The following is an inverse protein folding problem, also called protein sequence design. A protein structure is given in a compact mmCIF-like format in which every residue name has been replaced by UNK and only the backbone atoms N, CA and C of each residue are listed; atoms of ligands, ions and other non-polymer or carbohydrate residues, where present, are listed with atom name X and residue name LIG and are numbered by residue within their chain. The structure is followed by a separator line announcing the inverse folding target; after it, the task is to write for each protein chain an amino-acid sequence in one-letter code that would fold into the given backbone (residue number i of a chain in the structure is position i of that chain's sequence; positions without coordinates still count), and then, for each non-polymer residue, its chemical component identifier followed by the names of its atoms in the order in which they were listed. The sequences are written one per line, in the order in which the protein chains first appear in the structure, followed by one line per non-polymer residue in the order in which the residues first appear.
data_IF_312164249730
#
_entry.id   IF_312164249730
#
_cell.length_a   1.000
_cell.length_b   1.000
_cell.length_c   1.000
_cell.angle_alpha   90.00
_cell.angle_beta   90.00
_cell.angle_gamma   90.00
#
_symmetry.space_group_name_H-M   'P 1'
#
loop_
_entity.id
_entity.type
_entity.pdbx_description
1 polymer ?
#
# COMPACT_ATOMS: atom_id res chain seq x y z
N UNK A 1 -8.88 14.14 -11.24
CA UNK A 1 -9.07 13.41 -10.31
C UNK A 1 -7.41 13.42 -9.96
N UNK A 2 -7.21 14.27 -8.42
CA UNK A 2 -5.52 14.16 -8.42
C UNK A 2 -4.77 12.81 -7.52
N UNK A 3 -3.63 12.96 -8.12
CA UNK A 3 -2.90 12.04 -7.68
C UNK A 3 -3.16 11.57 -5.75
N UNK A 4 -3.04 12.73 -5.42
CA UNK A 4 -3.90 12.01 -3.72
C UNK A 4 -4.97 11.30 -4.09
N UNK A 5 -6.31 11.73 -4.88
CA UNK A 5 -7.32 10.77 -4.57
C UNK A 5 -7.03 9.45 -4.70
N UNK A 6 -5.89 8.83 -6.04
CA UNK A 6 -5.63 7.85 -6.49
C UNK A 6 -4.73 7.21 -5.07
N UNK A 7 -3.92 7.74 -4.55
CA UNK A 7 -3.62 6.75 -3.30
C UNK A 7 -4.75 6.82 -2.61
N UNK A 8 -5.64 7.71 -2.08
CA UNK A 8 -6.51 7.71 -1.30
C UNK A 8 -6.91 6.29 -1.46
N UNK A 9 -7.61 6.26 -3.11
CA UNK A 9 -8.22 4.69 -3.35
C UNK A 9 -7.31 3.71 -3.53
N UNK A 10 -6.27 3.97 -3.31
CA UNK A 10 -5.77 2.61 -3.32
C UNK A 10 -5.45 1.99 -1.86
N UNK A 11 -5.34 2.92 -0.26
CA UNK A 11 -5.38 2.58 0.59
C UNK A 11 -6.76 2.07 0.82
N UNK A 12 -7.71 2.75 0.68
CA UNK A 12 -9.18 1.90 1.05
C UNK A 12 -9.51 0.41 0.22
N UNK A 13 -8.45 0.35 -0.60
CA UNK A 13 -8.85 -0.79 -1.71
C UNK A 13 -8.51 -2.07 -0.98
N UNK A 14 -6.62 -1.44 -0.59
CA UNK A 14 -6.38 -2.36 0.52
C UNK A 14 -6.83 -2.46 1.88
N UNK A 15 -6.98 -1.38 2.77
CA UNK A 15 -8.09 -1.93 3.84
C UNK A 15 -9.02 -2.24 3.77
N UNK A 16 -9.75 -2.65 2.35
CA UNK A 16 -10.64 -3.35 2.14
C UNK A 16 -10.32 -4.91 2.59
N UNK A 17 -9.13 -5.46 1.89
CA UNK A 17 -8.60 -6.72 2.00
C UNK A 17 -7.89 -7.06 3.19
N UNK A 18 -7.35 -6.38 4.03
CA UNK A 18 -7.17 -6.76 5.72
C UNK A 18 -7.78 -6.04 6.57
N UNK A 19 -9.04 -6.12 6.63
CA UNK A 19 -9.79 -5.28 7.65
C UNK A 19 -9.81 -5.48 8.90
N UNK A 20 -8.81 -6.44 9.62
CA UNK A 20 -8.39 -6.50 10.92
C UNK A 20 -7.59 -5.56 11.25
N UNK A 21 -6.78 -4.85 10.06
CA UNK A 21 -5.60 -4.39 10.59
C UNK A 21 -6.23 -2.33 10.01
N UNK A 22 -5.14 -1.97 11.43
CA UNK A 22 -5.59 -0.05 11.15
C UNK A 22 -5.50 0.34 9.82
N UNK A 23 -6.11 1.27 9.20
CA UNK A 23 -5.96 2.22 7.83
C UNK A 23 -4.41 2.80 7.72
N UNK A 24 -4.09 2.79 9.44
CA UNK A 24 -3.06 3.76 9.38
C UNK A 24 -1.41 2.44 9.01
N UNK A 25 -1.97 1.30 9.28
CA UNK A 25 -0.70 0.80 8.94
C UNK A 25 -0.60 0.51 7.46
N UNK A 26 -1.97 0.59 6.86
CA UNK A 26 -2.30 0.21 5.49
C UNK A 26 -1.47 1.01 4.70
N UNK A 27 -1.70 2.77 5.11
CA UNK A 27 -0.83 3.98 4.51
C UNK A 27 0.38 3.67 4.43
N UNK A 28 1.09 2.85 5.97
CA UNK A 28 2.31 3.15 6.28
C UNK A 28 3.30 2.14 5.10
N UNK A 29 2.27 0.89 4.94
CA UNK A 29 2.74 0.19 4.17
C UNK A 29 3.05 0.92 3.01
N UNK A 30 1.80 1.50 2.14
CA UNK A 30 2.10 1.53 0.67
C UNK A 30 2.65 2.96 0.48
N UNK A 31 3.17 3.67 1.75
CA UNK A 31 4.02 4.66 1.05
C UNK A 31 5.65 4.01 1.38
N UNK A 32 5.79 2.72 2.46
CA UNK A 32 6.78 2.51 2.41
C UNK A 32 7.22 1.72 0.96
N UNK A 33 6.26 1.04 0.59
CA UNK A 33 6.44 0.46 -0.40
C UNK A 33 6.95 1.46 -1.87
N UNK A 34 6.06 2.44 -2.04
CA UNK A 34 5.98 3.66 -3.08
C UNK A 34 7.65 4.02 -3.03
N UNK A 35 8.19 4.49 -1.87
CA UNK A 35 9.71 4.94 -1.42
C UNK A 35 10.70 3.71 -2.15
N UNK A 36 10.28 1.97 -1.63
CA UNK A 36 11.24 0.98 -1.71
C UNK A 36 11.36 0.98 -3.37
N UNK A 37 10.54 0.76 -3.90
CA UNK A 37 10.48 0.51 -5.89
C UNK A 37 10.73 2.09 -6.45
N UNK A 38 10.85 2.95 -5.63
CA UNK A 38 11.15 4.47 -6.42
C UNK A 38 10.26 4.77 -7.23
N UNK A 39 8.68 4.74 -7.03
CA UNK A 39 7.27 4.82 -8.14
C UNK A 39 7.38 5.90 -8.06
N UNK A 40 8.19 6.77 -7.33
CA UNK A 40 7.89 8.63 -8.49
C UNK A 40 8.96 8.75 -8.96
N UNK A 41 10.23 7.73 -9.09
CA UNK A 41 11.05 8.52 -10.30
C UNK A 41 10.79 7.25 -11.72
N UNK A 42 10.06 6.02 -11.04
CA UNK A 42 9.85 5.14 -12.53
C UNK A 42 8.21 4.35 -12.23
N UNK A 43 7.44 5.69 -12.85
CA UNK A 43 6.32 5.16 -13.01
C UNK A 43 5.51 3.86 -13.22
N UNK A 44 6.53 3.45 -14.07
CA UNK A 44 5.95 1.81 -14.43
C UNK A 44 5.96 0.94 -13.32
N UNK A 45 6.65 1.18 -12.59
CA UNK A 45 6.62 0.65 -11.01
C UNK A 45 5.43 0.61 -9.72
N UNK A 46 4.87 1.60 -10.14
CA UNK A 46 3.54 2.32 -9.06
C UNK A 46 2.31 1.40 -9.17
N UNK A 47 2.20 0.57 -10.39
CA UNK A 47 1.26 -0.71 -10.31
C UNK A 47 1.47 -1.64 -9.46
N UNK A 48 2.74 -1.93 -8.95
CA UNK A 48 3.50 -2.69 -7.99
C UNK A 48 3.32 -2.76 -6.53
N UNK A 49 2.82 -1.07 -6.16
CA UNK A 49 3.20 -0.46 -4.91
C UNK A 49 2.17 -1.26 -4.01
N UNK A 50 0.76 -1.60 -4.80
CA UNK A 50 -0.25 -1.94 -4.05
C UNK A 50 0.21 -3.81 -3.82
N UNK A 51 0.18 -4.54 -4.63
CA UNK A 51 0.43 -5.67 -4.43
C UNK A 51 1.46 -5.84 -3.54
N UNK A 52 2.54 -5.04 -3.26
CA UNK A 52 3.76 -5.17 -2.19
C UNK A 52 3.19 -4.90 -0.86
N UNK A 53 2.60 -4.16 -0.77
CA UNK A 53 2.31 -3.09 0.67
C UNK A 53 1.46 -4.48 1.25
N UNK A 54 -0.01 -5.03 -0.19
CA UNK A 54 -0.57 -5.80 0.70
C UNK A 54 0.30 -7.11 1.18
N UNK A 55 1.56 -7.45 0.78
CA UNK A 55 2.56 -9.09 0.67
C UNK A 55 2.94 -8.40 2.27
N UNK A 56 3.12 -7.41 1.98
CA UNK A 56 3.98 -6.86 3.69
C UNK A 56 2.89 -6.85 5.04
N UNK A 57 1.97 -6.62 4.86
CA UNK A 57 0.73 -6.40 5.65
C UNK A 57 0.06 -7.73 6.15
N UNK A 58 0.11 -8.51 5.27
CA UNK A 58 -0.32 -9.94 5.17
C UNK A 58 0.60 -11.04 6.39
N UNK A 59 2.19 -10.82 5.64
CA UNK A 59 3.24 -11.28 6.39
C UNK A 59 3.59 -10.84 7.52
N UNK A 60 3.53 -9.35 8.20
CA UNK A 60 3.43 -8.82 9.41
C UNK A 60 2.26 -9.46 10.56
N UNK A 61 1.24 -9.73 9.84
CA UNK A 61 -0.21 -9.82 10.59
C UNK A 61 0.01 -11.93 10.89
N UNK A 62 0.64 -12.50 10.47
CA UNK A 62 0.78 -13.64 11.27
C UNK A 62 1.01 -13.32 13.02
N UNK A 63 0.32 -14.11 13.56
CA UNK A 63 0.25 -13.74 15.35
C UNK A 63 1.33 -15.23 15.51
N UNK A 64 2.30 -14.83 16.16
CA UNK A 64 3.87 -15.84 16.50
C UNK A 64 2.85 -16.22 17.47
#
# INVERSE_FOLDING_TARGET
MTAFDELLALVERLAALVPHLPRLAVLDAVEAEWLRLGASAQSTLAPFVGPAALWRLRAGAEPC
#
